data_IF_917294655805
#
_entry.id   IF_917294655805
#
_cell.length_a   1.000
_cell.length_b   1.000
_cell.length_c   1.000
_cell.angle_alpha   90.00
_cell.angle_beta   90.00
_cell.angle_gamma   90.00
#
_symmetry.space_group_name_H-M   'P 1'
#
loop_
_entity.id
_entity.type
_entity.pdbx_description
1 polymer ?
#
# COMPACT_ATOMS: atom_id res chain seq x y z
N UNK A 1 5.83 5.44 6.79
CA UNK A 1 4.88 4.73 7.58
C UNK A 1 3.74 4.21 6.45
N UNK A 2 3.08 2.88 6.22
CA UNK A 2 2.39 2.54 5.64
C UNK A 2 0.99 2.93 5.88
N UNK A 3 -0.01 3.90 4.68
CA UNK A 3 -1.02 4.20 5.01
C UNK A 3 -2.21 3.79 5.59
N UNK A 4 -3.64 3.97 5.90
CA UNK A 4 -4.59 3.19 6.19
C UNK A 4 -5.07 2.77 5.14
N UNK A 5 -4.70 3.52 3.79
CA UNK A 5 -5.52 2.54 2.35
C UNK A 5 -4.26 1.53 2.03
N UNK A 6 -2.97 2.02 2.17
CA UNK A 6 -2.39 0.73 1.59
C UNK A 6 -2.35 -0.63 2.73
N UNK A 7 -2.62 -0.56 4.27
CA UNK A 7 -3.14 -1.77 4.92
C UNK A 7 -4.12 -2.49 4.51
N UNK A 8 -5.26 -1.60 4.17
CA UNK A 8 -6.52 -2.30 3.68
C UNK A 8 -6.51 -2.71 1.97
N UNK A 9 -5.61 -2.46 1.74
CA UNK A 9 -5.34 -3.00 0.20
C UNK A 9 -4.69 -4.42 0.50
N UNK A 10 -3.44 -3.87 1.34
CA UNK A 10 -3.13 -5.67 1.60
C UNK A 10 -3.52 -6.62 2.45
N UNK A 11 -4.33 -6.15 3.21
CA UNK A 11 -5.44 -7.13 4.05
C UNK A 11 -6.43 -7.95 3.17
N UNK A 12 -7.14 -6.97 2.46
CA UNK A 12 -7.84 -7.37 1.76
C UNK A 12 -7.43 -8.40 0.40
N UNK A 13 -6.33 -8.38 -0.08
CA UNK A 13 -5.35 -9.36 -1.04
C UNK A 13 -5.01 -10.20 -0.10
N UNK A 14 -4.41 -10.28 1.03
CA UNK A 14 -4.21 -11.18 1.91
C UNK A 14 -5.36 -12.24 2.44
N UNK A 15 -6.43 -11.80 2.70
CA UNK A 15 -7.54 -12.71 3.28
C UNK A 15 -8.15 -13.08 1.27
N UNK A 16 -8.00 -12.88 0.51
CA UNK A 16 -8.23 -13.67 -0.52
C UNK A 16 -7.83 -14.22 -0.75
N UNK A 17 -6.34 -14.68 -0.53
CA UNK A 17 -5.31 -15.62 -1.09
C UNK A 17 -5.24 -16.80 0.02
N UNK A 18 -5.62 -16.51 1.21
CA UNK A 18 -6.16 -17.42 2.38
C UNK A 18 -6.99 -17.82 1.98
N UNK A 19 -8.15 -17.42 1.49
CA UNK A 19 -9.37 -18.04 1.41
C UNK A 19 -9.33 -18.87 0.36
N UNK A 20 -8.94 -18.77 -0.57
CA UNK A 20 -8.65 -19.13 -2.24
C UNK A 20 -7.52 -20.43 -2.24
N UNK A 21 -6.64 -20.39 -1.75
CA UNK A 21 -5.59 -21.27 -1.21
C UNK A 21 -6.79 -22.40 -0.63
N UNK A 22 -7.12 -22.50 0.47
CA UNK A 22 -8.04 -23.11 1.53
C UNK A 22 -8.81 -23.85 0.61
N UNK A 23 -9.71 -23.61 -0.49
CA UNK A 23 -10.57 -23.80 -1.51
C UNK A 23 -9.67 -24.81 -3.28
N UNK A 24 -8.31 -24.29 -3.13
CA UNK A 24 -8.68 -24.88 -4.48
C UNK A 24 -7.33 -25.74 -4.19
N UNK A 25 -6.23 -25.96 -3.24
CA UNK A 25 -5.27 -26.51 -2.78
C UNK A 25 -5.14 -27.75 -2.29
N UNK A 26 -4.92 -28.83 -2.21
CA UNK A 26 -4.89 -30.12 -1.07
C UNK A 26 -3.93 -29.45 -0.36
N UNK A 27 -4.27 -30.62 0.84
CA UNK A 27 -3.19 -30.10 2.24
C UNK A 27 -2.48 -30.13 2.10
N UNK A 28 -1.39 -31.02 1.20
CA UNK A 28 -0.01 -31.53 0.82
C UNK A 28 0.71 -30.03 0.27
N UNK A 29 -0.56 -29.79 -0.79
CA UNK A 29 0.29 -28.61 -1.46
C UNK A 29 -0.16 -27.56 -0.67
N UNK A 30 -0.87 -26.91 0.43
CA UNK A 30 -0.83 -25.90 1.06
C UNK A 30 0.12 -25.98 2.62
N UNK A 31 0.80 -27.36 2.49
CA UNK A 31 1.74 -27.14 3.49
C UNK A 31 3.18 -26.32 2.73
N UNK A 32 3.13 -26.67 1.90
CA UNK A 32 4.21 -26.18 1.33
C UNK A 32 4.64 -24.68 0.79
N UNK A 33 2.86 -23.97 0.63
CA UNK A 33 2.99 -22.45 0.53
C UNK A 33 2.67 -21.76 1.63
N UNK A 34 3.53 -20.62 1.78
CA UNK A 34 3.81 -19.43 2.83
C UNK A 34 3.27 -18.06 2.55
N UNK A 35 1.72 -17.92 2.76
CA UNK A 35 1.84 -15.90 2.59
C UNK A 35 2.41 -15.14 3.59
N UNK A 36 3.34 -14.49 3.06
CA UNK A 36 3.40 -13.44 4.37
C UNK A 36 3.61 -12.07 4.03
N UNK A 37 3.07 -11.16 5.43
CA UNK A 37 3.21 -9.92 5.05
C UNK A 37 4.51 -9.52 6.45
N UNK A 38 5.15 -9.06 5.90
CA UNK A 38 6.15 -8.26 6.77
C UNK A 38 7.55 -9.17 6.77
N UNK A 39 7.70 -9.63 5.66
CA UNK A 39 9.09 -10.87 5.97
C UNK A 39 10.10 -10.05 5.15
N UNK A 40 11.21 -10.07 6.03
CA UNK A 40 12.18 -9.41 4.97
C UNK A 40 12.85 -10.41 4.42
N UNK A 41 13.33 -10.07 3.16
CA UNK A 41 13.60 -10.99 1.80
C UNK A 41 15.36 -9.99 1.76
N UNK A 42 16.36 -11.54 1.88
CA UNK A 42 17.48 -11.07 1.32
C UNK A 42 17.92 -11.82 0.62
N UNK A 43 19.49 -11.88 0.09
CA UNK A 43 20.04 -12.71 -0.63
C UNK A 43 19.74 -12.74 -2.22
N UNK A 44 19.63 -11.46 -2.74
CA UNK A 44 19.09 -10.87 -4.20
C UNK A 44 20.67 -11.67 -4.59
N UNK A 45 20.74 -11.10 -6.33
CA UNK A 45 21.77 -11.62 -6.60
C UNK A 45 22.44 -10.30 -7.52
N UNK A 46 23.40 -10.35 -8.44
CA UNK A 46 24.23 -9.58 -9.38
C UNK A 46 24.41 -8.52 -8.23
N UNK A 47 23.81 -7.13 -9.05
CA UNK A 47 23.91 -5.61 -8.77
C UNK A 47 23.56 -5.25 -7.70
N UNK A 48 22.38 -5.92 -6.85
CA UNK A 48 21.04 -6.35 -5.46
C UNK A 48 21.68 -6.95 -4.47
N UNK A 49 23.31 -7.88 -4.53
CA UNK A 49 23.65 -8.66 -3.28
C UNK A 49 23.05 -8.16 -2.11
N UNK A 50 23.70 -6.69 -1.62
CA UNK A 50 23.28 -6.21 -0.23
C UNK A 50 21.76 -5.55 -0.31
N UNK A 51 21.18 -5.82 -0.53
CA UNK A 51 19.91 -5.59 -0.91
C UNK A 51 18.79 -6.44 0.16
N UNK A 52 18.13 -5.63 1.05
CA UNK A 52 16.77 -6.22 1.90
C UNK A 52 15.87 -5.44 1.58
N UNK A 53 14.88 -6.14 1.18
CA UNK A 53 13.23 -5.60 1.05
C UNK A 53 12.08 -6.24 1.31
N UNK A 54 11.12 -6.05 1.87
CA UNK A 54 9.93 -6.29 2.51
C UNK A 54 9.32 -6.43 1.27
N UNK A 55 8.45 -7.42 0.90
CA UNK A 55 7.40 -7.20 0.02
C UNK A 55 6.12 -7.12 0.77
N UNK A 56 5.04 -5.83 0.24
CA UNK A 56 3.87 -5.90 0.81
C UNK A 56 3.33 -7.37 1.21
N UNK A 57 2.90 -8.11 0.54
CA UNK A 57 2.70 -9.59 0.28
C UNK A 57 3.70 -10.81 -0.71
N UNK A 58 4.57 -11.21 0.51
CA UNK A 58 5.04 -12.49 -0.49
C UNK A 58 4.66 -13.72 -0.58
N UNK A 59 4.51 -14.50 -1.55
CA UNK A 59 3.77 -16.12 -1.67
C UNK A 59 5.38 -16.83 -1.92
N UNK A 60 5.66 -17.46 -0.91
CA UNK A 60 6.94 -18.18 -0.99
C UNK A 60 6.54 -19.93 -1.26
N UNK A 61 7.17 -20.59 -1.51
CA UNK A 61 6.78 -22.20 -2.28
C UNK A 61 8.40 -23.06 -1.48
N UNK A 62 8.26 -23.79 -0.76
CA UNK A 62 9.13 -24.85 -0.69
C UNK A 62 9.85 -25.59 -1.41
N UNK A 63 11.08 -25.58 -1.40
CA UNK A 63 11.21 -26.50 -2.53
C UNK A 63 11.16 -28.03 -2.40
N UNK A 64 11.43 -28.95 -3.23
CA UNK A 64 10.77 -30.36 -2.90
C UNK A 64 12.32 -31.12 -2.25
N UNK A 65 13.15 -30.34 -1.83
CA UNK A 65 14.09 -31.22 -1.07
C UNK A 65 14.22 -31.06 0.41
N UNK A 66 13.05 -29.37 0.65
CA UNK A 66 12.60 -29.07 1.72
C UNK A 66 13.48 -28.33 2.77
N UNK A 67 14.72 -27.78 2.18
CA UNK A 67 15.60 -26.90 2.41
C UNK A 67 15.60 -25.81 2.74
N UNK A 68 14.59 -24.83 1.85
CA UNK A 68 14.77 -23.48 1.29
C UNK A 68 12.97 -23.40 1.03
N UNK A 69 12.89 -22.05 1.69
CA UNK A 69 10.86 -21.70 1.01
C UNK A 69 11.83 -20.57 0.07
N UNK A 70 11.15 -20.68 -1.50
CA UNK A 70 11.61 -19.27 -2.55
C UNK A 70 9.89 -18.76 -2.68
N UNK A 71 10.93 -17.52 -2.86
CA UNK A 71 9.55 -16.32 -3.27
C UNK A 71 9.64 -17.03 -4.63
N UNK A 72 8.11 -17.23 -4.71
CA UNK A 72 7.61 -17.15 -6.29
C UNK A 72 6.81 -16.31 -6.79
N UNK A 73 6.10 -15.39 -5.55
CA UNK A 73 4.66 -14.25 -6.06
C UNK A 73 5.42 -12.78 -5.32
N UNK A 74 5.67 -12.14 -5.06
CA UNK A 74 5.52 -10.28 -4.75
C UNK A 74 4.84 -9.47 -4.96
N UNK A 75 4.29 -8.70 -4.36
CA UNK A 75 3.17 -7.52 -4.29
C UNK A 75 3.98 -6.21 -3.97
N UNK A 76 3.46 -5.22 -4.51
CA UNK A 76 4.29 -3.69 -4.29
C UNK A 76 3.00 -3.14 -4.81
N UNK A 77 2.48 -2.27 -3.72
CA UNK A 77 1.13 -1.48 -3.28
C UNK A 77 1.65 0.13 -3.08
N UNK A 78 1.77 0.87 -3.87
CA UNK A 78 1.81 2.60 -3.60
C UNK A 78 0.59 2.76 -3.81
N UNK A 79 0.91 4.23 -2.51
CA UNK A 79 -0.24 4.93 -2.48
C UNK A 79 1.07 6.47 -2.65
N UNK A 80 0.05 6.93 -3.16
CA UNK A 80 0.96 8.45 -3.25
C UNK A 80 2.22 8.38 -3.98
N UNK A 81 3.10 7.21 -4.47
CA UNK A 81 4.43 7.27 -4.85
C UNK A 81 4.76 6.99 -5.92
N UNK A 82 5.74 7.79 -6.31
CA UNK A 82 6.08 7.61 -8.44
C UNK A 82 6.00 6.41 -8.60
N UNK A 83 6.06 6.44 -10.02
CA UNK A 83 5.41 5.04 -10.09
C UNK A 83 6.76 4.32 -10.70
N UNK A 84 7.54 5.06 -11.23
CA UNK A 84 8.66 5.08 -11.47
C UNK A 84 9.78 3.98 -10.14
N UNK A 85 9.25 4.68 -8.61
CA UNK A 85 10.29 3.90 -7.61
C UNK A 85 9.17 2.68 -7.33
N UNK A 86 8.24 2.42 -7.86
CA UNK A 86 7.63 1.08 -7.54
C UNK A 86 7.96 0.20 -8.94
N UNK A 87 8.78 0.72 -10.24
CA UNK A 87 9.11 -0.26 -11.20
C UNK A 87 10.76 -0.68 -10.66
N UNK A 88 11.21 0.36 -10.02
CA UNK A 88 12.67 -0.20 -9.42
C UNK A 88 12.37 -1.38 -8.52
N UNK A 89 11.19 -1.24 -7.40
CA UNK A 89 10.91 -2.16 -6.67
C UNK A 89 10.85 -3.74 -7.24
N UNK A 90 9.73 -3.45 -8.93
CA UNK A 90 9.89 -4.70 -9.67
C UNK A 90 11.08 -5.17 -10.09
N UNK A 91 11.87 -4.18 -10.46
CA UNK A 91 13.05 -4.71 -10.80
C UNK A 91 13.65 -5.66 -9.83
N UNK A 92 14.21 -4.83 -8.20
CA UNK A 92 14.77 -5.72 -7.78
C UNK A 92 13.88 -6.88 -7.38
N UNK A 93 12.86 -7.05 -6.99
CA UNK A 93 11.82 -8.89 -7.34
C UNK A 93 12.11 -9.84 -8.38
N UNK A 94 12.11 -9.00 -9.50
CA UNK A 94 12.41 -10.29 -10.89
C UNK A 94 13.68 -10.26 -11.04
N UNK A 95 14.57 -9.22 -11.04
CA UNK A 95 16.14 -9.30 -11.38
C UNK A 95 16.68 -9.79 -10.52
N UNK A 96 16.73 -9.62 -9.12
CA UNK A 96 17.64 -9.44 -7.98
C UNK A 96 16.99 -11.12 -7.80
N UNK A 97 16.02 -11.41 -7.45
CA UNK A 97 15.41 -12.89 -6.66
C UNK A 97 15.01 -13.81 -7.96
N UNK A 98 16.07 -14.23 -8.98
CA UNK A 98 15.17 -15.58 -10.01
C UNK A 98 14.60 -16.41 -9.59
N UNK A 99 14.36 -16.77 -8.20
CA UNK A 99 13.21 -17.46 -7.86
C UNK A 99 11.77 -16.89 -7.94
N UNK A 100 11.67 -15.62 -7.74
CA UNK A 100 10.08 -14.93 -7.62
C UNK A 100 10.02 -14.77 -9.63
N UNK A 101 9.02 -15.45 -10.27
CA UNK A 101 8.35 -15.74 -11.05
C UNK A 101 7.86 -14.49 -11.92
N UNK A 102 7.15 -14.00 -10.63
CA UNK A 102 5.89 -12.80 -10.84
C UNK A 102 5.85 -11.85 -9.58
N UNK A 103 5.68 -10.40 -10.20
CA UNK A 103 5.99 -9.61 -9.33
C UNK A 103 4.54 -8.59 -9.65
N UNK A 104 3.70 -8.66 -8.79
CA UNK A 104 2.35 -7.54 -8.83
C UNK A 104 2.26 -5.91 -8.40
N UNK A 105 1.57 -5.08 -9.02
CA UNK A 105 1.83 -3.86 -8.61
C UNK A 105 0.58 -3.27 -8.58
N UNK A 106 0.33 -2.47 -7.89
CA UNK A 106 -1.18 -1.72 -7.28
C UNK A 106 -0.71 -0.40 -7.31
N UNK A 107 -1.34 0.65 -8.00
CA UNK A 107 -1.00 1.78 -7.68
C UNK A 107 -2.09 2.30 -8.00
N UNK A 108 -1.89 3.66 -6.38
CA UNK A 108 -3.67 4.30 -5.45
C UNK A 108 -3.20 5.26 -6.12
N UNK A 109 -3.46 6.26 -7.30
CA UNK A 109 -3.18 7.82 -7.37
C UNK A 109 -4.30 8.74 -6.45
N UNK A 110 -4.10 9.38 -5.56
CA UNK A 110 -4.63 10.58 -4.90
C UNK A 110 -4.00 11.99 -5.46
N UNK A 111 -5.29 12.69 -6.01
CA UNK A 111 -5.09 14.18 -6.80
C UNK A 111 -5.61 14.94 -6.06
N UNK A 112 -4.94 15.80 -6.04
CA UNK A 112 -3.93 16.04 -5.90
C UNK A 112 -2.90 15.68 -4.92
N UNK A 113 -1.52 15.30 -4.63
CA UNK A 113 -0.78 14.51 -3.84
C UNK A 113 -1.14 15.61 -2.37
N UNK A 114 -0.99 14.79 -1.49
CA UNK A 114 -1.50 15.57 -0.21
C UNK A 114 -0.23 16.31 0.15
N UNK A 115 -0.45 17.21 0.57
CA UNK A 115 0.21 18.76 1.22
C UNK A 115 -1.16 19.21 2.64
N UNK A 116 -0.07 19.13 3.56
CA UNK A 116 -0.94 19.74 4.40
C UNK A 116 -1.65 20.75 4.00
N UNK A 117 -3.01 21.21 4.61
CA UNK A 117 -3.59 21.81 3.82
C UNK A 117 -3.88 23.82 5.08
N UNK A 118 -2.74 23.24 6.00
CA UNK A 118 -3.11 24.53 7.24
C UNK A 118 -1.61 24.50 7.45
N UNK A 119 -0.83 25.59 8.43
CA UNK A 119 0.47 26.19 9.06
C UNK A 119 -0.26 25.11 10.35
N UNK A 120 1.11 24.78 11.05
CA UNK A 120 1.19 24.45 12.12
C UNK A 120 1.53 25.55 13.23
N UNK A 121 0.08 25.57 13.20
CA UNK A 121 -0.41 26.48 14.52
C UNK A 121 -1.50 26.33 15.12
N UNK A 122 -1.48 26.37 16.13
CA UNK A 122 -2.59 26.26 17.33
C UNK A 122 -3.70 26.94 17.54
N UNK A 123 -3.39 28.37 17.14
CA UNK A 123 -4.49 29.36 16.88
C UNK A 123 -5.56 28.96 15.84
N UNK A 124 -5.47 28.18 14.70
CA UNK A 124 -6.28 27.60 13.86
C UNK A 124 -7.25 27.10 14.36
N UNK A 125 -7.19 26.12 15.51
CA UNK A 125 -7.71 25.17 16.08
C UNK A 125 -9.14 25.82 16.42
N UNK A 126 -8.74 27.38 17.14
CA UNK A 126 -9.84 28.33 17.87
C UNK A 126 -10.80 28.94 16.46
N UNK A 127 -9.81 29.13 15.19
CA UNK A 127 -10.55 29.93 14.39
C UNK A 127 -11.42 29.49 13.21
N UNK A 128 -11.14 27.65 13.73
CA UNK A 128 -11.94 26.73 12.78
C UNK A 128 -13.14 26.09 13.73
N UNK A 129 -12.77 26.02 14.85
CA UNK A 129 -13.89 25.45 15.94
C UNK A 129 -13.52 23.81 15.55
N UNK A 130 -12.41 23.41 15.95
CA UNK A 130 -11.51 22.62 15.76
C UNK A 130 -11.01 21.95 17.12
N UNK A 131 -11.47 20.67 17.57
CA UNK A 131 -11.28 20.08 19.13
C UNK A 131 -9.30 20.31 18.99
N UNK A 132 -8.95 21.07 19.95
CA UNK A 132 -7.36 20.70 20.40
C UNK A 132 -7.23 19.29 20.96
N UNK A 133 -8.23 18.53 21.26
CA UNK A 133 -7.91 17.02 21.61
C UNK A 133 -7.85 15.84 20.70
N UNK A 134 -6.99 15.24 19.92
CA UNK A 134 -7.58 14.62 18.74
C UNK A 134 -8.33 13.44 18.79
N UNK A 135 -8.44 12.94 19.68
CA UNK A 135 -9.34 11.68 20.27
C UNK A 135 -11.05 12.32 19.79
N UNK A 136 -10.93 13.83 19.64
CA UNK A 136 -12.42 14.36 19.92
C UNK A 136 -12.96 14.49 18.25
N UNK A 137 -11.60 14.57 17.26
CA UNK A 137 -11.87 14.37 15.85
C UNK A 137 -12.34 13.41 14.96
N UNK A 138 -13.31 13.22 14.84
CA UNK A 138 -14.00 11.90 13.95
C UNK A 138 -14.30 11.91 13.12
N UNK A 139 -14.77 10.78 12.00
CA UNK A 139 -14.27 10.81 10.65
C UNK A 139 -15.74 11.15 10.33
N UNK A 140 -17.22 11.46 10.59
CA UNK A 140 -18.52 12.20 10.95
C UNK A 140 -18.60 13.50 10.73
N UNK A 141 -17.24 14.26 11.03
CA UNK A 141 -17.22 15.42 10.98
C UNK A 141 -16.63 15.61 9.42
N UNK A 142 -15.84 14.96 8.34
CA UNK A 142 -15.21 14.96 7.45
C UNK A 142 -16.66 14.71 6.12
N UNK A 143 -16.77 15.68 4.80
CA UNK A 143 -17.28 15.28 4.09
C UNK A 143 -16.70 14.80 2.83
N UNK A 144 -17.55 13.83 2.43
CA UNK A 144 -16.79 12.73 1.03
C UNK A 144 -17.28 13.17 0.12
N UNK A 145 -16.65 13.86 -0.90
CA UNK A 145 -17.56 14.56 -2.46
C UNK A 145 -17.40 13.02 -2.77
N UNK A 146 -18.09 12.64 -3.59
CA UNK A 146 -18.25 11.68 -4.73
C UNK A 146 -17.88 10.35 -4.15
N UNK A 147 -17.60 9.52 -4.58
CA UNK A 147 -17.07 8.19 -4.38
C UNK A 147 -15.84 7.80 -3.65
N UNK A 148 -14.92 8.76 -4.68
CA UNK A 148 -13.68 8.70 -4.12
C UNK A 148 -12.77 9.85 -3.71
N UNK A 149 -13.52 10.87 -3.43
CA UNK A 149 -12.71 12.07 -2.66
C UNK A 149 -12.79 13.25 -3.73
N UNK A 150 -12.76 14.48 -3.47
CA UNK A 150 -11.74 14.53 -2.13
C UNK A 150 -12.72 14.40 -0.58
N UNK A 151 -11.84 14.43 0.35
CA UNK A 151 -12.48 14.38 1.34
C UNK A 151 -12.28 16.15 2.22
N UNK A 152 -13.22 16.73 2.54
CA UNK A 152 -13.44 17.90 3.40
C UNK A 152 -13.45 17.77 4.44
N UNK A 153 -13.10 18.88 5.24
CA UNK A 153 -13.11 19.17 6.88
C UNK A 153 -13.02 20.92 6.76
N UNK A 154 -13.94 21.16 7.82
CA UNK A 154 -14.19 22.90 7.63
C UNK A 154 -13.54 23.57 6.40
N UNK A 155 -13.87 23.66 5.04
CA UNK A 155 -13.59 24.16 4.12
C UNK A 155 -12.10 23.41 3.49
N UNK A 156 -11.05 22.52 4.01
CA UNK A 156 -9.94 22.30 3.67
C UNK A 156 -9.78 20.95 3.18
N UNK A 157 -9.64 21.00 2.16
CA UNK A 157 -9.05 19.31 1.68
C UNK A 157 -7.89 18.46 2.58
N UNK A 158 -8.67 17.76 2.97
CA UNK A 158 -7.80 17.18 3.93
C UNK A 158 -6.67 15.22 3.52
N UNK A 159 -7.44 14.59 2.01
CA UNK A 159 -7.56 13.81 1.49
C UNK A 159 -8.14 14.55 -0.20
N UNK A 160 -6.86 14.35 -1.07
CA UNK A 160 -7.35 14.55 -2.82
C UNK A 160 -8.16 13.38 -2.69
N UNK A 161 -8.97 13.38 -4.11
CA UNK A 161 -9.54 12.77 -5.23
C UNK A 161 -8.55 10.94 -5.55
N UNK A 162 -8.91 9.58 -5.37
CA UNK A 162 -8.41 8.84 -6.04
C UNK A 162 -8.91 8.51 -7.30
N UNK A 163 -8.27 9.06 -8.15
CA UNK A 163 -8.29 9.13 -9.17
C UNK A 163 -8.02 7.94 -10.42
N UNK A 164 -6.96 7.23 -10.05
CA UNK A 164 -6.76 6.42 -10.32
C UNK A 164 -6.29 5.04 -9.23
N UNK A 165 -7.11 3.64 -9.59
CA UNK A 165 -6.18 2.48 -8.90
C UNK A 165 -5.71 1.14 -10.63
N UNK A 166 -5.25 0.83 -10.42
CA UNK A 166 -4.60 -0.25 -11.39
C UNK A 166 -3.61 -1.31 -11.07
N UNK A 167 -3.57 -2.88 -11.47
CA UNK A 167 -2.96 -3.67 -11.25
C UNK A 167 -2.15 -4.05 -12.13
N UNK A 168 -0.86 -4.35 -12.52
CA UNK A 168 0.26 -4.87 -13.40
C UNK A 168 0.59 -5.95 -12.85
N UNK A 169 0.90 -7.27 -13.90
CA UNK A 169 1.53 -8.33 -13.83
C UNK A 169 2.52 -8.14 -14.23
N UNK A 170 4.12 -8.12 -13.61
CA UNK A 170 5.03 -8.28 -14.47
C UNK A 170 5.96 -9.85 -14.39
N UNK A 171 6.68 -9.70 -15.44
CA UNK A 171 7.44 -11.11 -15.43
C UNK A 171 8.73 -11.01 -15.85
N UNK A 172 10.01 -11.87 -15.66
CA UNK A 172 11.04 -11.82 -16.76
C UNK A 172 10.52 -12.08 -18.10
N UNK A 173 11.34 -12.11 -19.16
CA UNK A 173 11.22 -12.48 -20.01
C UNK A 173 12.23 -13.32 -20.29
N UNK A 174 11.87 -14.99 -20.73
CA UNK A 174 12.40 -15.96 -20.57
C UNK A 174 13.89 -15.84 -21.18
N UNK A 175 14.34 -15.25 -22.22
CA UNK A 175 15.55 -15.16 -23.04
C UNK A 175 16.16 -14.07 -23.09
N UNK A 176 16.01 -12.94 -22.88
CA UNK A 176 16.77 -11.98 -22.20
C UNK A 176 16.78 -11.60 -20.67
N UNK A 177 16.23 -11.82 -19.59
CA UNK A 177 15.84 -11.90 -18.12
C UNK A 177 15.68 -10.65 -17.73
N UNK A 178 15.09 -9.83 -18.82
CA UNK A 178 14.21 -7.96 -18.81
C UNK A 178 13.01 -8.16 -18.30
N UNK A 179 12.56 -7.45 -17.41
CA UNK A 179 11.58 -6.92 -16.98
C UNK A 179 10.37 -6.53 -18.12
N UNK A 180 9.29 -7.46 -18.05
CA UNK A 180 8.06 -7.39 -18.64
C UNK A 180 7.07 -7.02 -18.53
N UNK A 181 6.18 -6.25 -18.75
CA UNK A 181 4.57 -6.32 -17.81
C UNK A 181 3.75 -7.21 -18.74
N UNK A 182 2.94 -8.71 -18.32
CA UNK A 182 2.51 -9.54 -18.69
C UNK A 182 1.11 -8.61 -19.04
N UNK A 183 0.59 -8.48 -20.07
CA UNK A 183 -0.54 -7.35 -20.82
C UNK A 183 -0.85 -6.22 -21.07
N UNK A 184 -1.83 -5.93 -20.41
CA UNK A 184 -2.28 -4.59 -20.01
C UNK A 184 -2.34 -4.36 -19.02
N UNK A 185 -2.31 -2.72 -18.52
CA UNK A 185 -2.72 -2.36 -17.34
C UNK A 185 -4.27 -2.70 -16.57
N UNK A 186 -4.44 -3.12 -15.60
CA UNK A 186 -6.17 -3.30 -15.46
C UNK A 186 -6.67 -2.34 -14.59
N UNK A 187 -7.49 -1.63 -14.93
CA UNK A 187 -7.95 -0.47 -13.96
C UNK A 187 -9.50 -1.26 -13.22
N UNK A 188 -8.76 -1.27 -11.59
CA UNK A 188 -9.86 -1.27 -10.66
C UNK A 188 -10.73 -0.23 -10.29
N UNK A 189 -9.97 0.84 -10.50
CA UNK A 189 -10.85 2.06 -10.54
C UNK A 189 -10.44 3.11 -11.61
N UNK A 190 -11.20 3.90 -12.36
CA UNK A 190 -12.84 3.36 -12.60
C UNK A 190 -12.97 1.65 -12.98
N UNK A 191 -13.83 1.42 -12.74
CA UNK A 191 -14.07 -0.16 -13.05
C UNK A 191 -14.42 -0.65 -14.58
N UNK A 192 -13.31 -1.79 -14.78
CA UNK A 192 -12.86 -2.32 -15.89
C UNK A 192 -14.14 -3.95 -16.03
N UNK A 193 -14.56 -3.87 -17.62
CA UNK A 193 -14.74 -5.32 -18.14
C UNK A 193 -13.67 -5.63 -18.73
N UNK A 194 -13.21 -7.31 -19.01
CA UNK A 194 -13.42 -7.94 -17.46
C UNK A 194 -12.14 -7.39 -16.11
N UNK A 195 -12.78 -7.68 -15.53
CA UNK A 195 -12.16 -7.30 -13.72
C UNK A 195 -10.89 -8.00 -14.01
N UNK A 196 -9.79 -7.36 -13.49
CA UNK A 196 -8.38 -8.01 -13.03
C UNK A 196 -8.74 -9.11 -12.51
N UNK A 197 -7.72 -10.32 -12.82
CA UNK A 197 -7.61 -11.74 -12.69
C UNK A 197 -6.27 -12.08 -12.79
N UNK A 198 -5.52 -13.33 -11.42
CA UNK A 198 -4.74 -13.32 -12.04
C UNK A 198 -4.93 -15.14 -12.13
N UNK A 199 -3.65 -15.52 -13.10
CA UNK A 199 -3.50 -17.14 -13.13
C UNK A 199 -2.71 -18.31 -12.19
N UNK A 200 -2.90 -18.21 -11.24
CA UNK A 200 -2.27 -19.57 -10.43
C UNK A 200 -1.18 -19.78 -10.99
N UNK A 201 -1.64 -20.68 -12.03
CA UNK A 201 -0.48 -21.35 -12.63
C UNK A 201 0.62 -20.82 -13.24
N UNK A 202 0.74 -19.14 -13.19
CA UNK A 202 2.03 -18.47 -13.70
C UNK A 202 2.50 -18.52 -12.05
N UNK A 203 2.53 -18.49 -11.27
CA UNK A 203 3.32 -18.54 -10.00
C UNK A 203 3.59 -19.84 -8.81
N UNK A 204 2.68 -20.17 -9.24
CA UNK A 204 2.69 -21.93 -8.34
C UNK A 204 2.75 -23.11 -8.79
N UNK A 205 2.05 -24.03 -8.87
CA UNK A 205 2.45 -25.44 -9.61
C UNK A 205 1.48 -25.51 -10.64
N UNK A 206 1.78 -25.27 -12.34
CA UNK A 206 1.66 -25.42 -13.49
C UNK A 206 0.61 -26.77 -14.12
N UNK A 207 0.33 -27.38 -13.16
CA UNK A 207 -0.43 -28.51 -13.63
C UNK A 207 -2.15 -27.99 -13.08
N UNK A 208 -2.24 -26.94 -12.27
CA UNK A 208 -3.83 -26.15 -11.76
C UNK A 208 -4.04 -25.03 -12.28
N UNK A 209 -4.45 -24.65 -14.02
CA UNK A 209 -5.49 -23.53 -14.40
C UNK A 209 -6.41 -23.02 -13.65
N UNK A 210 -5.69 -22.24 -12.46
CA UNK A 210 -6.98 -21.32 -11.66
C UNK A 210 -7.09 -20.57 -11.52
N UNK A 211 -7.77 -19.57 -12.41
CA UNK A 211 -8.08 -18.07 -12.39
C UNK A 211 -8.58 -17.45 -11.25
N UNK A 212 -8.59 -16.47 -10.43
CA UNK A 212 -8.69 -16.12 -9.00
C UNK A 212 -9.47 -14.64 -9.59
N UNK A 213 -10.79 -14.65 -9.17
CA UNK A 213 -11.75 -13.36 -9.00
C UNK A 213 -11.56 -12.78 -8.29
N UNK A 214 -10.88 -11.84 -7.77
CA UNK A 214 -11.34 -10.93 -6.42
C UNK A 214 -12.35 -9.95 -6.75
N UNK A 215 -12.83 -9.79 -5.53
CA UNK A 215 -13.93 -9.22 -4.86
C UNK A 215 -13.61 -7.96 -4.98
N UNK A 216 -13.84 -6.92 -6.71
CA UNK A 216 -13.20 -5.52 -6.68
C UNK A 216 -13.82 -4.27 -5.97
N UNK A 217 -15.64 -5.30 -5.52
CA UNK A 217 -16.79 -3.93 -5.18
C UNK A 217 -16.70 -4.13 -3.67
N UNK A 218 -16.21 -5.17 -3.28
CA UNK A 218 -15.75 -5.06 -1.54
C UNK A 218 -14.89 -4.07 -1.45
N UNK A 219 -13.46 -4.69 -2.83
CA UNK A 219 -12.04 -3.28 -2.23
C UNK A 219 -12.47 -1.71 -2.68
N UNK A 220 -13.30 -2.04 -3.31
CA UNK A 220 -14.22 -0.77 -4.06
C UNK A 220 -14.83 0.31 -2.83
N UNK A 221 -15.49 -0.69 -1.96
CA UNK A 221 -16.45 0.21 -0.89
C UNK A 221 -15.29 0.12 0.43
N UNK A 222 -14.40 -1.04 0.59
CA UNK A 222 -13.44 -0.66 1.69
C UNK A 222 -12.60 0.59 1.59
N UNK A 223 -12.52 0.19 0.41
CA UNK A 223 -11.31 2.05 -0.11
C UNK A 223 -11.97 3.70 0.10
N UNK A 224 -13.30 3.04 -0.35
CA UNK A 224 -14.04 4.30 -0.06
C UNK A 224 -14.44 4.80 1.12
N UNK A 225 -14.46 4.01 2.30
CA UNK A 225 -14.99 4.14 3.48
C UNK A 225 -13.79 4.56 4.35
N UNK A 226 -12.40 4.25 3.82
CA UNK A 226 -11.07 4.32 4.28
C UNK A 226 -10.53 5.96 3.96
N UNK A 227 -11.48 6.40 3.27
CA UNK A 227 -11.00 7.94 3.07
C UNK A 227 -10.92 9.11 3.98
N UNK A 228 -12.47 8.63 4.67
CA UNK A 228 -12.56 9.35 5.70
C UNK A 228 -11.42 9.42 7.04
N UNK A 229 -11.20 7.97 7.31
CA UNK A 229 -10.38 8.00 8.55
C UNK A 229 -8.92 8.09 8.38
N UNK A 230 -8.63 8.39 6.88
CA UNK A 230 -7.03 8.91 6.24
C UNK A 230 -7.39 10.41 6.56
N UNK A 231 -8.61 10.91 6.14
CA UNK A 231 -8.51 12.35 6.44
C UNK A 231 -8.46 12.93 8.24
N UNK A 232 -8.83 12.14 8.93
CA UNK A 232 -9.12 12.17 10.82
C UNK A 232 -7.18 11.85 10.48
N UNK A 233 -6.87 10.84 10.33
CA UNK A 233 -5.19 10.51 10.54
C UNK A 233 -4.35 12.10 10.12
N UNK A 234 -4.60 12.67 8.78
CA UNK A 234 -4.04 13.61 8.65
C UNK A 234 -4.41 14.66 9.49
N UNK A 235 -5.60 15.20 10.06
CA UNK A 235 -5.77 15.97 10.61
C UNK A 235 -5.04 15.72 12.40
N UNK A 236 -5.50 14.74 12.60
CA UNK A 236 -4.83 14.36 14.22
C UNK A 236 -3.16 14.51 13.86
N UNK A 237 -2.63 14.19 13.02
CA UNK A 237 -1.42 14.45 12.40
C UNK A 237 -0.99 15.86 12.98
N UNK A 238 -1.73 16.60 11.92
CA UNK A 238 -1.59 18.33 12.02
C UNK A 238 -1.39 19.25 13.47
N UNK A 239 -2.70 18.57 14.19
CA UNK A 239 -2.86 19.02 15.50
C UNK A 239 -1.85 18.49 16.44
N UNK A 240 -0.85 17.30 16.49
CA UNK A 240 -0.09 17.17 17.41
C UNK A 240 1.22 17.85 16.92
N UNK A 241 1.51 17.75 15.38
CA UNK A 241 3.07 18.73 15.29
C UNK A 241 2.74 20.18 15.58
N UNK A 242 1.08 20.65 15.28
CA UNK A 242 0.99 22.31 16.09
C UNK A 242 1.42 22.53 17.53
N UNK A 243 0.92 21.24 18.60
CA UNK A 243 1.27 21.44 20.06
C UNK A 243 2.53 20.84 20.01
N UNK A 244 3.42 20.55 19.32
CA UNK A 244 4.59 20.10 19.57
C UNK A 244 5.83 21.57 19.41
N UNK A 245 5.19 22.14 17.87
CA UNK A 245 5.41 23.71 17.54
C UNK A 245 5.25 24.71 19.00
N UNK A 246 3.97 24.82 19.10
CA UNK A 246 3.98 25.41 20.29
C UNK A 246 4.46 25.06 21.94
N UNK A 247 4.68 24.08 22.09
CA UNK A 247 5.62 23.55 23.05
C UNK A 247 6.80 24.12 23.03
N UNK A 248 7.94 23.65 21.86
CA UNK A 248 8.77 24.15 21.74
C UNK A 248 9.10 25.84 21.47
N UNK A 249 8.30 26.26 21.26
CA UNK A 249 8.21 27.87 21.60
C UNK A 249 8.31 28.75 22.78
N UNK A 250 7.37 27.57 23.75
CA UNK A 250 7.52 28.12 25.12
C UNK A 250 9.06 28.13 26.19
N UNK A 251 9.79 27.31 25.71
CA UNK A 251 10.64 27.06 26.02
C UNK A 251 12.04 27.81 25.51
N UNK A 252 11.83 28.83 24.67
CA UNK A 252 12.78 29.75 24.07
C UNK A 252 13.00 30.84 24.83
N UNK A 253 12.02 30.89 25.90
CA UNK A 253 11.43 32.13 26.75
C UNK A 253 12.45 32.41 28.46
N UNK A 254 13.34 30.90 28.41
CA UNK A 254 14.64 31.31 29.69
C UNK A 254 15.77 31.29 29.35
N UNK A 255 16.48 32.31 28.81
CA UNK A 255 17.75 33.04 28.64
C UNK A 255 18.02 34.27 28.14
N UNK A 256 17.20 35.00 29.04
CA UNK A 256 17.72 36.56 29.46
C UNK A 256 17.83 36.87 30.79
N UNK A 257 18.47 36.24 31.51
CA UNK A 257 18.46 37.10 33.22
C UNK A 257 19.83 36.49 33.86
N UNK A 258 21.34 36.66 33.76
CA UNK A 258 22.17 36.79 33.84
C UNK A 258 23.20 37.96 33.58
N UNK A 259 22.92 39.26 33.76
CA UNK A 259 24.26 39.93 33.90
C UNK A 259 23.86 41.59 34.22
N UNK A 260 23.99 41.32 35.34
CA UNK A 260 24.99 42.52 36.52
C UNK A 260 25.45 41.98 37.45
#
# INVERSE_FOLDING_TARGET
MASRIHEITVGFLYQHFIRLFDQVFSKTQRDRITICTNLRVNGFTEEYRSSIKTPDIGIFVRNDDNTQDELKWALEIGFSQKYDDLQDDLRLWLVGQPACSMAVLINITESPDYQCPLDFDLAICDELDTPQEGAQITAREFSLEGDYGPVMFKGYQWVGRISEVFLEIWTRNPRTGDLRRKGRRMPIIPPSEPSPQLDLADFLFDDNPQMTFFDWDDFRAKLKDSLRFLAVWRCREWLRISQQCAGSAGDRSYSSRAQQ
#
